data_IF_276101665163
#
_entry.id   IF_276101665163
#
_cell.length_a   1.000
_cell.length_b   1.000
_cell.length_c   1.000
_cell.angle_alpha   90.00
_cell.angle_beta   90.00
_cell.angle_gamma   90.00
#
_symmetry.space_group_name_H-M   'P 1'
#
loop_
_entity.id
_entity.type
_entity.pdbx_description
1 polymer ?
#
# COMPACT_ATOMS: atom_id res chain seq x y z
N UNK A 1 -0.59 13.30 -6.04
CA UNK A 1 -0.90 11.56 -6.97
C UNK A 1 -1.36 10.72 -6.36
N UNK A 2 -2.55 9.88 -6.66
CA UNK A 2 -2.91 8.87 -6.23
C UNK A 2 -3.11 7.61 -6.52
N UNK A 3 -3.00 6.41 -6.22
CA UNK A 3 -3.24 5.66 -6.60
C UNK A 3 -4.41 4.54 -6.04
N UNK A 4 -5.67 4.28 -6.87
CA UNK A 4 -6.93 3.70 -6.30
C UNK A 4 -7.04 2.59 -7.13
N UNK A 5 -6.22 1.81 -7.95
CA UNK A 5 -6.07 0.65 -8.52
C UNK A 5 -7.35 0.54 -9.76
N UNK A 6 -8.01 1.63 -10.09
CA UNK A 6 -9.19 2.10 -10.76
C UNK A 6 -10.32 1.19 -10.66
N UNK A 7 -11.09 1.07 -11.09
CA UNK A 7 -12.64 0.42 -11.09
C UNK A 7 -12.88 -0.74 -12.58
N UNK A 8 -13.92 -1.67 -11.88
CA UNK A 8 -14.17 -2.42 -12.91
C UNK A 8 -15.31 -3.85 -12.21
N UNK A 9 -15.98 -4.11 -13.17
CA UNK A 9 -17.53 -5.18 -12.80
C UNK A 9 -16.86 -6.74 -12.17
N UNK A 10 -15.58 -6.59 -12.99
CA UNK A 10 -15.16 -8.01 -12.73
C UNK A 10 -14.91 -8.35 -11.26
N UNK A 11 -14.28 -9.38 -10.65
CA UNK A 11 -13.61 -9.09 -9.03
C UNK A 11 -12.25 -9.08 -9.20
N UNK A 12 -11.53 -9.49 -10.21
CA UNK A 12 -10.29 -9.71 -10.44
C UNK A 12 -9.42 -8.43 -11.39
N UNK A 13 -9.03 -7.32 -11.41
CA UNK A 13 -8.37 -6.72 -12.51
C UNK A 13 -7.43 -7.18 -13.31
N UNK A 14 -7.64 -6.90 -14.52
CA UNK A 14 -6.72 -7.24 -15.62
C UNK A 14 -5.32 -6.66 -15.47
N UNK A 15 -5.42 -5.34 -14.94
CA UNK A 15 -4.28 -4.20 -14.46
C UNK A 15 -3.60 -4.95 -13.90
N UNK A 16 -1.91 -4.22 -13.91
CA UNK A 16 -0.87 -4.83 -13.66
C UNK A 16 -0.37 -3.67 -12.55
N UNK A 17 0.73 -4.13 -11.71
CA UNK A 17 1.66 -2.48 -11.59
C UNK A 17 2.02 -1.69 -12.32
N UNK A 18 2.45 -2.52 -13.55
CA UNK A 18 2.92 -1.41 -14.90
C UNK A 18 1.78 -0.57 -15.19
N UNK A 19 0.70 -0.86 -15.03
CA UNK A 19 -0.55 -0.35 -15.51
C UNK A 19 -0.55 1.38 -14.39
N UNK A 20 -0.23 1.60 -13.28
CA UNK A 20 0.42 1.97 -11.95
C UNK A 20 1.42 2.67 -12.07
N UNK A 21 2.57 2.32 -12.92
CA UNK A 21 4.29 2.40 -12.66
C UNK A 21 4.38 2.29 -11.48
N UNK A 22 4.36 1.36 -10.27
CA UNK A 22 4.80 0.56 -9.47
C UNK A 22 5.30 -0.25 -9.44
N UNK A 23 6.48 -0.92 -8.69
CA UNK A 23 6.82 -2.11 -8.62
C UNK A 23 6.35 -2.86 -7.35
N UNK A 24 6.36 -4.31 -7.31
CA UNK A 24 6.41 -5.10 -6.39
C UNK A 24 7.27 -6.48 -6.00
N UNK A 25 7.57 -6.87 -4.81
CA UNK A 25 8.15 -8.11 -4.99
C UNK A 25 7.15 -9.71 -4.65
N UNK A 26 6.00 -9.21 -4.84
CA UNK A 26 4.83 -10.19 -4.98
C UNK A 26 4.60 -10.45 -6.33
N UNK A 27 4.08 -11.63 -6.49
CA UNK A 27 3.68 -12.00 -7.73
C UNK A 27 1.90 -11.56 -7.41
N UNK A 28 1.86 -11.44 -8.48
CA UNK A 28 0.28 -11.21 -9.09
C UNK A 28 -0.69 -12.40 -10.07
N UNK A 29 -2.07 -12.53 -9.02
CA UNK A 29 -3.02 -13.41 -9.84
C UNK A 29 -4.58 -12.93 -9.57
N UNK A 30 -4.81 -13.95 -11.00
CA UNK A 30 -5.86 -13.04 -11.14
C UNK A 30 -7.29 -13.93 -11.21
N UNK A 31 -7.27 -14.49 -9.94
CA UNK A 31 -8.09 -15.39 -9.86
C UNK A 31 -7.95 -15.64 -8.19
N UNK A 32 -8.58 -16.30 -7.42
CA UNK A 32 -9.05 -16.41 -6.01
C UNK A 32 -7.91 -16.92 -5.24
N UNK A 33 -7.07 -17.81 -5.82
CA UNK A 33 -5.94 -18.51 -5.16
C UNK A 33 -4.52 -17.45 -4.74
N UNK A 34 -4.93 -16.91 -4.04
CA UNK A 34 -4.03 -15.67 -3.44
C UNK A 34 -3.44 -16.15 -2.25
N UNK A 35 -2.21 -17.43 -2.67
CA UNK A 35 -1.76 -17.70 -1.27
C UNK A 35 -0.40 -17.29 -1.03
N UNK A 36 0.50 -17.55 -0.12
CA UNK A 36 1.65 -16.43 0.17
C UNK A 36 2.67 -16.19 -0.69
N UNK A 37 2.96 -14.74 -0.72
CA UNK A 37 3.89 -14.28 -1.49
C UNK A 37 3.31 -13.92 -2.87
N UNK A 38 1.98 -13.82 -2.83
CA UNK A 38 0.88 -12.89 -3.65
C UNK A 38 -0.16 -12.36 -3.82
N UNK A 39 -0.25 -11.46 -4.82
CA UNK A 39 -1.12 -10.33 -4.65
C UNK A 39 -1.95 -10.17 -5.83
N UNK A 40 -3.84 -9.60 -5.38
CA UNK A 40 -4.16 -9.62 -6.87
C UNK A 40 -4.80 -7.64 -6.61
N UNK A 41 -5.03 -7.29 -7.72
CA UNK A 41 -5.84 -6.12 -7.50
C UNK A 41 -7.37 -6.59 -7.57
N UNK A 42 -8.38 -6.60 -6.51
CA UNK A 42 -9.77 -7.06 -5.94
C UNK A 42 -10.61 -5.74 -5.87
N UNK A 43 -11.50 -6.06 -7.12
CA UNK A 43 -13.11 -4.78 -6.38
C UNK A 43 -13.74 -5.12 -4.65
N UNK A 44 -13.18 -6.55 -4.40
CA UNK A 44 -14.22 -6.83 -3.16
C UNK A 44 -13.52 -8.09 -2.64
N UNK A 45 -12.53 -8.51 -1.26
CA UNK A 45 -12.40 -9.59 -0.61
C UNK A 45 -13.00 -10.82 -1.17
N UNK A 46 -12.58 -11.65 -1.64
CA UNK A 46 -12.85 -12.36 -2.40
C UNK A 46 -12.80 -14.31 -1.74
N UNK A 47 -13.77 -14.10 -1.87
CA UNK A 47 -14.31 -15.81 -1.23
C UNK A 47 -13.22 -17.19 -1.22
N UNK A 48 -12.34 -17.07 -0.68
CA UNK A 48 -10.73 -17.92 -0.67
C UNK A 48 -10.82 -18.48 0.44
N UNK A 49 -10.82 -17.81 1.69
CA UNK A 49 -10.85 -17.81 3.44
C UNK A 49 -11.74 -18.04 4.00
N UNK A 50 -12.21 -19.04 4.70
CA UNK A 50 -13.36 -18.58 5.62
C UNK A 50 -13.44 -17.25 6.91
N UNK A 51 -11.88 -17.11 7.09
CA UNK A 51 -11.60 -16.46 7.90
C UNK A 51 -11.54 -14.86 6.88
N UNK A 52 -11.36 -14.49 6.04
CA UNK A 52 -11.31 -13.40 5.38
C UNK A 52 -12.62 -12.62 5.74
N UNK A 53 -12.81 -11.53 5.78
CA UNK A 53 -13.89 -10.47 5.65
C UNK A 53 -14.52 -10.69 4.20
N UNK A 54 -14.51 -11.62 3.31
CA UNK A 54 -15.41 -11.70 2.01
C UNK A 54 -16.63 -10.59 1.90
N UNK A 55 -16.69 -10.36 0.67
CA UNK A 55 -17.22 -9.24 -0.09
C UNK A 55 -17.24 -7.71 0.21
N UNK A 56 -16.60 -7.28 1.48
CA UNK A 56 -16.31 -6.01 1.42
C UNK A 56 -15.55 -5.59 0.89
N UNK A 57 -15.72 -4.14 0.29
CA UNK A 57 -15.33 -3.15 -1.13
C UNK A 57 -13.64 -2.34 -0.49
N UNK A 58 -13.05 -2.27 -1.35
CA UNK A 58 -12.38 -1.50 -1.64
C UNK A 58 -12.57 -0.09 -0.50
N UNK A 59 -11.80 0.74 -0.20
CA UNK A 59 -11.94 2.19 0.30
C UNK A 59 -12.50 3.22 -0.38
N UNK A 60 -11.81 3.38 -1.70
CA UNK A 60 -12.56 4.91 -2.33
C UNK A 60 -13.77 5.14 -2.26
N UNK A 61 -14.40 6.36 -1.49
CA UNK A 61 -16.07 6.76 -1.47
C UNK A 61 -16.35 6.50 -2.61
N UNK A 62 -17.58 5.88 -2.63
CA UNK A 62 -18.86 6.51 -3.55
C UNK A 62 -18.05 5.40 -4.77
N UNK A 63 -17.05 4.44 -4.90
CA UNK A 63 -16.69 3.74 -5.53
C UNK A 63 -17.45 2.17 -5.16
N UNK A 64 -18.62 2.14 -5.91
CA UNK A 64 -18.85 0.03 -5.28
C UNK A 64 -17.75 -0.95 -6.23
N UNK A 65 -17.41 -0.88 -7.44
CA UNK A 65 -16.50 -1.35 -8.24
C UNK A 65 -14.69 -1.10 -8.04
N UNK A 66 -14.64 -0.54 -6.89
CA UNK A 66 -13.00 -0.03 -6.76
C UNK A 66 -12.33 -0.81 -6.58
N UNK A 67 -10.97 -1.25 -7.44
CA UNK A 67 -9.93 -2.06 -6.93
C UNK A 67 -9.32 -1.95 -5.56
N UNK A 68 -8.96 -2.89 -4.75
CA UNK A 68 -7.47 -2.55 -3.88
C UNK A 68 -6.85 -3.36 -3.84
N UNK A 69 -5.15 -3.51 -3.79
CA UNK A 69 -4.42 -4.49 -3.71
C UNK A 69 -4.48 -5.02 -2.34
N UNK A 70 -4.96 -6.24 -2.55
CA UNK A 70 -5.00 -7.58 -1.63
C UNK A 70 -3.75 -8.40 -1.63
N UNK A 71 -3.07 -8.55 -0.85
CA UNK A 71 -1.89 -8.90 -0.70
C UNK A 71 -1.92 -10.27 0.39
N UNK A 72 -1.26 -11.64 0.21
CA UNK A 72 -1.08 -12.22 1.07
C UNK A 72 0.02 -12.23 1.50
N UNK A 73 0.63 -11.93 2.87
CA UNK A 73 2.20 -11.70 2.95
C UNK A 73 2.76 -12.99 3.33
N UNK A 74 3.72 -13.23 2.93
CA UNK A 74 4.32 -14.31 3.52
C UNK A 74 5.69 -14.28 4.42
N UNK A 75 6.40 -13.21 3.50
CA UNK A 75 7.98 -13.04 4.26
C UNK A 75 8.34 -11.60 4.65
N UNK A 76 8.37 -11.41 6.08
CA UNK A 76 9.23 -10.31 6.49
C UNK A 76 9.94 -9.91 5.36
N UNK A 77 10.55 -7.86 5.86
CA UNK A 77 11.14 -7.23 4.37
C UNK A 77 10.83 -7.62 2.78
N UNK A 78 9.65 -7.97 2.97
CA UNK A 78 9.23 -7.92 1.47
C UNK A 78 8.28 -6.40 0.63
N UNK A 79 8.67 -5.88 -0.42
CA UNK A 79 7.91 -4.46 -0.52
C UNK A 79 6.47 -4.88 -1.72
N UNK A 80 5.93 -4.32 -0.79
CA UNK A 80 3.91 -4.48 -1.22
C UNK A 80 4.12 -3.19 -2.52
N UNK A 81 4.65 -2.21 -2.08
CA UNK A 81 4.53 -1.46 -3.09
C UNK A 81 6.00 -0.60 -3.54
N UNK A 82 6.41 -0.34 -4.35
CA UNK A 82 7.70 0.64 -4.63
C UNK A 82 7.41 1.41 -5.56
N UNK A 83 7.57 2.58 -5.34
CA UNK A 83 7.25 3.51 -6.41
C UNK A 83 8.13 5.08 -6.55
N UNK A 84 9.51 4.88 -7.57
CA UNK A 84 9.96 6.11 -7.93
C UNK A 84 9.21 7.16 -8.20
N UNK A 85 9.34 8.45 -7.40
CA UNK A 85 8.67 9.77 -8.18
C UNK A 85 9.64 10.63 -8.14
N UNK A 86 9.63 11.42 -9.49
CA UNK A 86 10.56 12.54 -9.68
C UNK A 86 9.67 13.98 -10.06
N UNK A 87 10.70 14.92 -10.30
CA UNK A 87 10.09 15.88 -10.56
C UNK A 87 9.59 16.98 -9.11
N UNK A 88 10.47 16.50 -7.76
CA UNK A 88 9.90 17.52 -6.42
C UNK A 88 10.35 18.15 -6.25
N UNK A 89 9.99 19.24 -5.96
CA UNK A 89 10.45 20.35 -5.08
C UNK A 89 11.52 20.19 -4.14
N UNK A 90 12.65 20.60 -4.14
CA UNK A 90 13.40 20.41 -3.41
C UNK A 90 13.44 21.49 -1.89
N UNK A 91 13.05 20.94 -0.66
CA UNK A 91 12.60 21.57 0.56
C UNK A 91 11.27 21.98 0.79
N UNK A 92 10.32 21.50 -0.34
CA UNK A 92 9.14 21.22 0.56
C UNK A 92 8.52 19.83 0.82
N UNK A 93 7.94 19.87 2.24
CA UNK A 93 7.37 19.03 2.87
C UNK A 93 6.53 18.12 2.25
N UNK A 94 6.08 16.70 1.92
CA UNK A 94 5.40 15.59 1.76
C UNK A 94 4.99 15.32 2.52
N UNK A 95 3.50 14.56 2.18
CA UNK A 95 3.16 13.56 3.09
C UNK A 95 3.28 11.65 2.06
N UNK A 96 3.43 10.86 2.95
CA UNK A 96 3.28 9.63 1.63
C UNK A 96 2.37 8.69 3.13
N UNK A 97 0.87 8.49 2.03
CA UNK A 97 0.08 7.56 2.73
C UNK A 97 -0.69 6.91 2.24
N UNK A 98 -1.16 5.60 2.92
CA UNK A 98 -2.17 4.97 2.25
C UNK A 98 -2.99 4.62 3.27
N UNK A 99 -4.59 3.89 2.41
CA UNK A 99 -5.38 3.45 3.52
C UNK A 99 -5.25 1.68 3.66
N UNK A 100 -5.21 1.41 4.69
CA UNK A 100 -4.89 -0.43 5.18
C UNK A 100 -5.42 -0.48 6.05
N UNK A 101 -6.40 -2.06 5.35
CA UNK A 101 -7.23 -2.95 6.42
C UNK A 101 -6.56 -4.41 6.73
N UNK A 102 -6.87 -5.00 7.70
CA UNK A 102 -6.41 -6.10 8.05
C UNK A 102 -7.72 -7.06 7.42
N UNK A 103 -7.71 -7.92 6.54
CA UNK A 103 -8.95 -8.76 6.00
C UNK A 103 -9.09 -9.78 6.61
N UNK A 104 -8.57 -10.15 8.00
CA UNK A 104 -8.69 -11.31 8.44
C UNK A 104 -9.86 -11.43 9.34
N UNK A 105 -10.85 -12.15 9.86
CA UNK A 105 -11.92 -11.56 10.78
C UNK A 105 -11.12 -12.21 12.27
N UNK A 106 -11.71 -11.73 13.44
CA UNK A 106 -11.00 -11.77 14.83
C UNK A 106 -10.71 -13.36 15.13
N UNK A 107 -9.66 -13.79 14.59
CA UNK A 107 -9.48 -15.43 14.62
C UNK A 107 -8.18 -15.01 15.94
N UNK A 108 -8.52 -16.27 17.19
CA UNK A 108 -7.54 -16.41 18.19
C UNK A 108 -6.34 -16.20 18.16
N UNK A 109 -5.56 -15.12 18.26
CA UNK A 109 -4.07 -15.00 18.15
C UNK A 109 -3.58 -14.94 16.92
N UNK A 110 -4.11 -15.08 15.34
CA UNK A 110 -3.28 -14.98 14.31
C UNK A 110 -2.29 -13.81 14.28
N UNK A 111 -1.05 -13.69 13.56
CA UNK A 111 -0.11 -13.15 13.50
C UNK A 111 -0.85 -12.18 12.26
N UNK A 112 -0.87 -10.44 13.34
CA UNK A 112 -1.71 -9.35 12.42
C UNK A 112 -0.82 -8.61 11.43
N UNK A 113 -1.16 -8.23 10.34
CA UNK A 113 -0.58 -7.85 9.05
C UNK A 113 0.67 -6.42 9.83
N UNK A 114 1.60 -6.08 9.75
CA UNK A 114 2.55 -4.98 10.00
C UNK A 114 2.96 -4.93 8.87
N UNK A 115 3.32 -3.29 8.50
CA UNK A 115 4.25 -2.60 7.40
C UNK A 115 4.83 -1.36 8.23
N UNK A 116 5.86 -1.08 6.87
CA UNK A 116 6.32 0.28 7.01
C UNK A 116 6.39 1.05 6.10
N UNK A 117 6.60 2.26 6.11
CA UNK A 117 6.38 2.82 5.09
C UNK A 117 7.84 3.49 5.10
N UNK A 118 8.74 3.70 3.83
CA UNK A 118 9.97 3.92 3.79
C UNK A 118 9.99 5.56 2.98
N UNK A 119 10.97 6.44 2.86
CA UNK A 119 11.32 7.00 2.20
C UNK A 119 12.52 7.40 1.84
N UNK A 120 13.10 7.38 0.28
CA UNK A 120 14.87 6.87 0.40
C UNK A 120 14.78 8.17 -0.74
N UNK A 121 16.28 8.45 -0.75
CA UNK A 121 16.49 9.91 -2.04
C UNK A 121 16.77 8.51 -3.40
N UNK A 122 16.50 8.94 -4.19
CA UNK A 122 16.53 7.65 -5.60
C UNK A 122 17.92 8.19 -6.18
N UNK A 123 19.07 8.28 -5.55
CA UNK A 123 20.31 8.16 -5.81
C UNK A 123 21.21 6.56 -5.69
N UNK A 124 22.56 6.36 -6.28
CA UNK A 124 23.13 5.08 -6.32
C UNK A 124 23.14 4.67 -4.58
N UNK A 125 23.90 5.64 -3.68
CA UNK A 125 23.94 5.65 -2.43
C UNK A 125 22.64 6.21 -1.60
N UNK A 126 21.33 5.47 -1.94
CA UNK A 126 20.18 6.34 -1.68
C UNK A 126 19.99 6.50 -0.27
N UNK A 127 19.75 7.53 0.55
CA UNK A 127 19.79 7.80 1.83
C UNK A 127 18.40 7.73 2.32
N UNK A 128 18.03 7.07 3.47
CA UNK A 128 16.64 6.93 4.15
C UNK A 128 16.12 8.25 4.72
N UNK A 129 15.16 9.23 4.27
CA UNK A 129 14.77 10.52 4.44
C UNK A 129 13.77 10.64 5.70
N UNK A 130 13.08 8.97 5.68
CA UNK A 130 11.76 9.13 7.03
C UNK A 130 11.28 7.47 6.76
N UNK A 131 11.00 6.76 8.12
CA UNK A 131 10.15 5.90 8.42
C UNK A 131 9.71 5.58 9.08
N UNK A 132 8.18 5.26 8.69
CA UNK A 132 7.35 4.72 9.64
C UNK A 132 6.79 3.36 10.01
N UNK A 133 6.92 2.75 11.00
CA UNK A 133 6.32 1.25 11.17
C UNK A 133 4.90 1.39 12.12
N UNK A 134 3.77 0.78 10.90
CA UNK A 134 2.21 1.00 11.71
C UNK A 134 1.92 0.36 12.69
N UNK A 135 3.06 -0.25 13.65
CA UNK A 135 3.00 -1.83 14.29
C UNK A 135 1.97 -2.67 13.75
N UNK A 136 0.85 -3.14 14.69
CA UNK A 136 0.00 -4.44 14.35
C UNK A 136 -0.84 -3.64 13.61
N UNK A 137 -1.77 -3.84 12.41
CA UNK A 137 -2.90 -3.19 12.02
C UNK A 137 -4.05 -4.11 12.60
N UNK A 138 -4.82 -3.12 12.86
CA UNK A 138 -5.86 -3.89 14.20
C UNK A 138 -6.87 -4.48 13.60
N UNK A 139 -7.13 -5.58 13.86
CA UNK A 139 -8.46 -6.67 13.91
C UNK A 139 -9.83 -6.35 14.55
N UNK A 140 -11.00 -6.21 13.54
CA UNK A 140 -11.91 -5.43 14.71
C UNK A 140 -13.28 -6.49 14.48
N UNK A 141 -14.13 -6.27 14.57
CA UNK A 141 -15.55 -7.17 14.37
C UNK A 141 -16.42 -6.86 13.03
N UNK A 142 -15.43 -5.33 12.23
CA UNK A 142 -15.80 -5.84 11.00
C UNK A 142 -14.58 -5.32 10.63
N UNK A 143 -14.20 -5.08 9.15
CA UNK A 143 -13.28 -4.85 8.03
C UNK A 143 -13.31 -2.92 8.33
N UNK A 144 -12.29 -2.85 8.58
CA UNK A 144 -12.48 -1.27 9.37
C UNK A 144 -10.77 -0.83 8.66
N UNK A 145 -10.74 0.17 7.39
CA UNK A 145 -9.57 0.74 7.09
C UNK A 145 -9.35 1.44 7.56
N UNK A 146 -8.04 1.87 7.96
CA UNK A 146 -7.03 3.08 8.73
C UNK A 146 -6.07 3.65 7.79
N UNK A 147 -6.00 4.91 7.82
CA UNK A 147 -5.05 5.95 6.85
C UNK A 147 -3.90 5.69 7.78
N UNK A 148 -2.94 5.51 7.20
CA UNK A 148 -1.15 5.12 7.68
C UNK A 148 -0.17 6.33 6.68
N UNK A 149 0.96 7.46 7.20
CA UNK A 149 1.47 7.79 6.42
C UNK A 149 2.19 8.54 7.33
N UNK A 150 3.22 8.77 6.60
CA UNK A 150 4.78 9.46 6.81
C UNK A 150 4.60 10.80 6.29
N UNK A 151 5.66 11.75 6.84
CA UNK A 151 5.87 13.39 6.12
C UNK A 151 7.09 12.90 5.75
N UNK A 152 7.80 13.98 4.65
CA UNK A 152 9.14 14.32 4.80
C UNK A 152 9.58 15.29 4.03
N UNK A 153 10.90 15.76 3.70
CA UNK A 153 11.32 17.29 3.12
C UNK A 153 12.19 16.11 2.31
N UNK A 154 11.69 17.03 0.64
CA UNK A 154 12.59 16.76 -0.32
C UNK A 154 13.92 17.17 -0.24
N UNK A 155 14.89 16.41 -0.03
CA UNK A 155 16.30 16.42 0.15
C UNK A 155 16.47 16.68 -1.24
N UNK A 156 16.46 16.03 -2.60
CA UNK A 156 16.39 15.84 -3.81
C UNK A 156 15.64 15.93 -4.51
N UNK A 157 15.09 16.24 -6.04
CA UNK A 157 14.03 16.05 -7.04
C UNK A 157 13.60 14.74 -6.98
N UNK A 158 13.96 13.72 -6.77
CA UNK A 158 13.26 12.42 -6.99
C UNK A 158 13.68 11.70 -5.45
N UNK A 159 12.68 10.69 -5.46
CA UNK A 159 12.55 9.90 -4.25
C UNK A 159 12.40 8.28 -4.66
N UNK A 160 12.62 7.46 -3.95
CA UNK A 160 12.13 6.36 -3.85
C UNK A 160 11.19 6.02 -2.34
N UNK A 161 9.51 5.50 -2.32
CA UNK A 161 8.55 5.07 -2.10
C UNK A 161 8.19 3.72 -1.73
N UNK A 162 8.33 3.53 -0.37
CA UNK A 162 8.16 1.94 -0.32
C UNK A 162 7.28 1.77 0.88
N UNK A 163 6.25 0.51 0.29
CA UNK A 163 5.51 0.08 1.53
C UNK A 163 5.92 -1.50 1.38
N UNK A 164 7.03 -1.51 2.67
CA UNK A 164 7.16 -2.99 3.11
C UNK A 164 6.58 -3.48 4.24
N UNK A 165 6.40 -5.23 3.82
CA UNK A 165 6.33 -6.17 5.02
C UNK A 165 6.77 -6.28 6.19
N UNK A 166 6.32 -5.75 7.76
CA UNK A 166 7.23 -6.07 8.19
C UNK A 166 7.05 -7.18 9.19
N UNK A 167 5.45 -8.02 8.50
CA UNK A 167 4.96 -9.09 8.88
C UNK A 167 5.32 -10.32 8.46
N UNK A 168 5.94 -11.76 8.46
CA UNK A 168 5.78 -12.93 8.00
C UNK A 168 4.93 -13.99 8.50
N UNK A 169 5.05 -14.94 8.33
CA UNK A 169 4.32 -16.14 8.67
C UNK A 169 3.41 -17.18 7.63
N UNK A 170 2.55 -17.84 7.88
CA UNK A 170 1.64 -18.49 6.68
C UNK A 170 0.53 -18.34 7.25
N UNK A 171 0.21 -17.58 8.22
CA UNK A 171 -1.65 -17.65 8.12
C UNK A 171 -1.62 -16.15 9.27
N UNK A 172 -2.71 -15.50 8.78
CA UNK A 172 -3.05 -14.02 9.83
C UNK A 172 -2.36 -13.02 9.32
N UNK A 173 -1.57 -12.18 8.88
CA UNK A 173 -1.00 -11.16 8.16
C UNK A 173 -1.18 -10.91 6.85
N UNK A 174 -2.60 -11.07 6.23
CA UNK A 174 -3.25 -10.38 4.85
C UNK A 174 -3.61 -9.43 5.35
N UNK A 175 -3.27 -8.49 3.83
CA UNK A 175 -3.53 -7.01 3.88
C UNK A 175 -4.30 -6.40 3.06
N UNK A 176 -4.99 -5.37 3.25
CA UNK A 176 -5.63 -4.71 1.68
C UNK A 176 -5.13 -3.37 1.93
N UNK A 177 -4.85 -2.81 0.58
CA UNK A 177 -4.25 -1.57 0.92
C UNK A 177 -4.38 -0.86 -0.28
N UNK A 178 -5.55 0.41 -0.32
CA UNK A 178 -5.67 1.40 -0.83
C UNK A 178 -5.62 2.78 -1.13
N UNK A 179 -5.96 3.59 -1.84
CA UNK A 179 -5.62 5.64 -1.96
C UNK A 179 -4.47 5.62 -1.50
N UNK A 180 -3.55 5.28 -1.81
CA UNK A 180 -2.10 5.30 -1.69
C UNK A 180 -1.71 6.76 -2.54
N UNK A 181 -1.14 7.60 -1.87
CA UNK A 181 -1.65 9.23 -1.42
C UNK A 181 0.07 9.66 -1.24
N UNK A 182 0.37 10.75 -2.40
CA UNK A 182 1.54 11.60 -2.35
C UNK A 182 1.08 13.27 -2.38
N UNK A 183 1.19 13.75 -1.44
CA UNK A 183 0.88 15.28 -1.70
C UNK A 183 1.52 16.16 -0.78
N UNK A 184 1.72 17.83 -1.58
CA UNK A 184 2.17 18.49 -0.25
C UNK A 184 1.57 18.76 0.73
N UNK A 185 2.30 18.78 1.65
CA UNK A 185 1.69 19.31 3.38
C UNK A 185 1.22 20.77 2.88
N UNK A 186 0.26 21.37 3.61
CA UNK A 186 -0.55 22.67 3.87
C UNK A 186 0.38 23.83 3.73
N UNK A 187 1.70 23.42 5.19
CA UNK A 187 2.22 24.30 5.27
C UNK A 187 3.47 24.19 5.26
N UNK A 188 3.70 23.75 3.98
CA UNK A 188 5.10 23.86 3.20
C UNK A 188 5.38 25.01 2.59
N UNK A 189 6.94 25.75 3.40
CA UNK A 189 7.36 27.09 2.67
C UNK A 189 7.68 26.94 1.13
N UNK A 190 8.16 27.95 0.43
CA UNK A 190 8.39 28.14 -0.93
C UNK A 190 9.34 26.92 -1.13
N UNK A 191 9.54 25.98 -2.20
CA UNK A 191 9.56 25.11 -2.48
C UNK A 191 10.91 25.68 -3.36
N UNK A 192 12.44 25.10 -4.10
CA UNK A 192 12.46 25.53 -5.13
C UNK A 192 12.81 24.26 -6.57
N UNK A 193 10.91 24.11 -7.26
CA UNK A 193 10.97 23.58 -7.83
C UNK A 193 12.09 23.50 -9.53
N UNK A 194 12.46 22.39 -9.52
CA UNK A 194 13.83 22.66 -10.95
C UNK A 194 12.48 22.05 -12.07
N UNK A 195 12.84 22.60 -13.53
CA UNK A 195 12.44 22.16 -14.47
C UNK A 195 12.98 20.63 -14.97
N UNK A 196 11.78 19.72 -15.38
CA UNK A 196 12.26 18.50 -15.39
C UNK A 196 12.80 18.53 -17.01
#
# INVERSE_FOLDING_TARGET
>A
MTFTFGDGSTQYSNKTPLDFDFNTSYKQVFQSNIRGGKFAFVNRVPDYYDTWYTGELDHTENDNDGYMLLANVEKNNTQLFSYSMNNLCVGLKYEFSAYLANVIRDELNSPKPNVRFEVWTATENGTLLARLCTDSISQCTNMTWAKYGISFVAQNSSVLLLIISNAGGRHGNNLAIDDIKIRVCSNSKSGVCLPG
#
